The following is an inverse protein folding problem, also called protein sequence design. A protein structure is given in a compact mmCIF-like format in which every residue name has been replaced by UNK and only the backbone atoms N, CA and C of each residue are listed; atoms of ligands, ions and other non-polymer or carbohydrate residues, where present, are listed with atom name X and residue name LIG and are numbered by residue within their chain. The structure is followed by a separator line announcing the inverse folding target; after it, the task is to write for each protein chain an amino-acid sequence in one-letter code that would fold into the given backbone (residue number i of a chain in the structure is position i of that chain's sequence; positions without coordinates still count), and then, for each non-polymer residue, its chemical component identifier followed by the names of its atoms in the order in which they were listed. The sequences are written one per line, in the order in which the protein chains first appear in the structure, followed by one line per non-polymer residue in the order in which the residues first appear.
data_IF_800320035564
#
_entry.id   IF_800320035564
#
_cell.length_a   1.000
_cell.length_b   1.000
_cell.length_c   1.000
_cell.angle_alpha   90.00
_cell.angle_beta   90.00
_cell.angle_gamma   90.00
#
_symmetry.space_group_name_H-M   'P 1'
#
loop_
_entity.id
_entity.type
_entity.pdbx_description
1 polymer ?
#
# COMPACT_ATOMS: atom_id res chain seq x y z
N UNK A 1 6.12 8.15 -7.56
CA UNK A 1 4.11 7.63 -7.46
C UNK A 1 4.17 8.33 -9.12
N UNK A 2 4.23 9.33 -9.12
CA UNK A 2 3.42 9.79 -11.12
C UNK A 2 3.90 8.85 -12.04
N UNK A 3 4.60 8.78 -11.80
CA UNK A 3 5.45 7.34 -12.78
C UNK A 3 4.54 6.22 -13.06
N UNK A 4 4.05 5.08 -11.88
CA UNK A 4 3.12 4.11 -11.77
C UNK A 4 1.83 4.53 -12.52
N UNK A 5 1.28 6.05 -12.73
CA UNK A 5 -0.03 6.76 -13.22
C UNK A 5 0.12 6.85 -14.71
N UNK A 6 1.53 7.30 -14.94
CA UNK A 6 1.95 7.66 -16.48
C UNK A 6 1.94 5.96 -17.12
N UNK A 7 2.47 4.99 -16.56
CA UNK A 7 2.55 3.66 -16.87
C UNK A 7 1.61 2.92 -17.43
N UNK A 8 0.41 2.99 -16.31
CA UNK A 8 -0.70 2.69 -16.48
C UNK A 8 -2.04 3.61 -17.50
N UNK A 9 -1.76 4.90 -17.74
CA UNK A 9 -2.63 5.52 -18.68
C UNK A 9 -1.60 5.49 -19.88
N UNK A 10 -0.55 5.23 -20.07
CA UNK A 10 0.13 4.84 -21.06
C UNK A 10 -0.60 3.29 -21.97
N UNK A 11 -0.35 2.70 -21.04
CA UNK A 11 -1.41 1.06 -21.21
C UNK A 11 -3.21 1.14 -21.93
N UNK A 12 -3.37 1.80 -21.15
CA UNK A 12 -4.81 2.60 -21.53
C UNK A 12 -4.68 3.30 -22.98
N UNK A 13 -4.05 4.53 -22.94
CA UNK A 13 -4.37 5.08 -24.24
C UNK A 13 -4.34 4.50 -25.36
N UNK A 14 -3.75 3.16 -25.90
CA UNK A 14 -3.74 2.62 -27.53
C UNK A 14 -5.30 2.08 -27.27
N UNK A 15 -6.00 1.89 -26.34
CA UNK A 15 -7.65 0.99 -26.54
C UNK A 15 -8.39 2.40 -27.02
N UNK A 16 -8.04 3.66 -26.55
CA UNK A 16 -9.26 4.76 -26.82
C UNK A 16 -9.38 4.81 -27.97
N UNK A 17 -8.64 4.71 -28.81
CA UNK A 17 -9.12 4.75 -30.22
C UNK A 17 -9.52 3.45 -31.14
N UNK A 18 -9.45 2.45 -30.72
CA UNK A 18 -10.02 0.75 -30.93
C UNK A 18 -11.22 1.39 -30.36
N UNK A 19 -11.66 1.72 -29.40
CA UNK A 19 -13.20 1.95 -28.22
C UNK A 19 -14.02 3.21 -29.46
N UNK A 20 -13.16 4.32 -29.70
CA UNK A 20 -13.90 4.91 -30.36
C UNK A 20 -14.38 4.88 -32.01
N UNK A 21 -13.11 4.18 -32.45
CA UNK A 21 -13.23 3.78 -34.27
C UNK A 21 -14.48 2.67 -34.38
N UNK A 22 -14.57 1.87 -32.98
CA UNK A 22 -15.58 0.56 -32.70
C UNK A 22 -16.95 0.95 -32.60
N UNK A 23 -16.89 2.20 -31.79
CA UNK A 23 -17.99 2.69 -31.62
C UNK A 23 -18.70 3.85 -33.03
N UNK A 24 -17.84 4.74 -33.83
CA UNK A 24 -17.88 5.07 -34.96
C UNK A 24 -18.51 3.98 -35.97
N UNK A 25 -17.87 2.92 -36.15
CA UNK A 25 -18.64 2.03 -37.27
C UNK A 25 -19.59 1.02 -36.65
N UNK A 26 -20.00 1.02 -35.28
CA UNK A 26 -21.30 0.72 -34.69
C UNK A 26 -22.36 1.76 -35.94
N UNK A 27 -22.10 2.94 -35.22
CA UNK A 27 -23.10 3.91 -35.42
C UNK A 27 -23.14 3.61 -37.64
N UNK A 28 -22.35 3.75 -37.98
CA UNK A 28 -22.23 4.19 -39.12
C UNK A 28 -23.27 3.01 -40.09
N UNK A 29 -22.76 1.43 -39.41
CA UNK A 29 -23.89 0.27 -39.76
C UNK A 29 -25.28 0.78 -39.16
N UNK A 30 -25.35 0.79 -37.89
CA UNK A 30 -27.04 1.43 -38.06
C UNK A 30 -27.54 2.22 -39.02
N UNK A 31 -26.73 3.21 -39.02
CA UNK A 31 -27.52 4.20 -39.81
C UNK A 31 -27.93 4.19 -41.43
N UNK A 32 -26.63 2.94 -42.19
CA UNK A 32 -26.78 2.67 -43.73
C UNK A 32 -27.18 1.39 -43.37
N UNK A 33 -27.94 0.46 -42.28
CA UNK A 33 -28.41 -1.48 -42.35
C UNK A 33 -27.38 -1.84 -42.97
N UNK A 34 -26.03 -1.85 -42.65
CA UNK A 34 -25.45 -2.45 -43.17
C UNK A 34 -25.00 -3.96 -41.90
N UNK A 35 -25.42 -5.01 -42.70
CA UNK A 35 -25.35 -6.32 -41.60
C UNK A 35 -24.15 -7.04 -40.68
N UNK A 36 -23.74 -6.54 -39.61
CA UNK A 36 -22.50 -7.04 -38.92
C UNK A 36 -21.73 -8.86 -39.76
N UNK A 37 -21.05 -8.50 -39.98
CA UNK A 37 -19.91 -9.92 -39.97
C UNK A 37 -20.30 -10.97 -39.25
N UNK A 38 -20.66 -12.02 -39.52
CA UNK A 38 -20.87 -13.28 -39.12
C UNK A 38 -20.00 -13.47 -37.60
N UNK A 39 -18.91 -13.15 -38.01
CA UNK A 39 -17.78 -13.40 -37.10
C UNK A 39 -17.33 -12.18 -36.10
N UNK A 40 -18.04 -11.09 -36.34
CA UNK A 40 -18.41 -9.74 -35.58
C UNK A 40 -19.68 -9.77 -34.24
N UNK A 41 -20.27 -10.91 -34.14
CA UNK A 41 -21.67 -10.55 -33.53
C UNK A 41 -21.17 -10.73 -32.14
N UNK A 42 -20.61 -11.63 -32.07
CA UNK A 42 -19.91 -12.09 -30.51
C UNK A 42 -18.95 -11.12 -29.73
N UNK A 43 -18.18 -10.53 -30.94
CA UNK A 43 -17.61 -9.39 -30.25
C UNK A 43 -18.33 -7.92 -29.76
N UNK A 44 -18.70 -7.62 -28.34
CA UNK A 44 -19.00 -6.69 -28.14
C UNK A 44 -17.79 -5.57 -27.63
N UNK A 45 -18.02 -4.27 -28.86
CA UNK A 45 -16.77 -3.18 -28.76
C UNK A 45 -16.02 -3.33 -29.55
N UNK A 46 -15.99 -4.79 -30.53
CA UNK A 46 -14.97 -5.44 -31.01
C UNK A 46 -13.44 -5.64 -29.74
N UNK A 47 -13.41 -5.47 -28.53
CA UNK A 47 -12.73 -6.09 -27.67
C UNK A 47 -13.16 -7.28 -27.10
N UNK A 48 -14.57 -7.45 -26.47
CA UNK A 48 -14.76 -8.47 -25.60
C UNK A 48 -15.87 -9.03 -26.21
N UNK A 49 -15.58 -10.91 -25.96
CA UNK A 49 -16.12 -11.72 -26.36
C UNK A 49 -17.30 -12.53 -25.62
N UNK A 50 -18.32 -12.01 -26.13
CA UNK A 50 -19.72 -12.14 -25.28
C UNK A 50 -20.69 -13.01 -26.45
N UNK A 51 -20.49 -14.73 -25.95
CA UNK A 51 -21.65 -15.75 -26.92
C UNK A 51 -22.06 -16.58 -25.73
N UNK A 52 -23.53 -16.51 -25.02
CA UNK A 52 -24.10 -17.15 -24.63
C UNK A 52 -23.67 -19.16 -24.98
N UNK A 53 -24.11 -18.69 -25.79
CA UNK A 53 -24.10 -20.19 -26.99
C UNK A 53 -22.80 -21.00 -26.85
N UNK A 54 -22.28 -20.04 -26.67
CA UNK A 54 -20.80 -21.02 -26.74
C UNK A 54 -20.13 -21.18 -25.54
N UNK A 55 -19.34 -22.65 -24.88
CA UNK A 55 -19.85 -22.97 -23.80
C UNK A 55 -18.56 -22.80 -23.58
N UNK A 56 -17.21 -22.60 -24.28
CA UNK A 56 -15.94 -22.02 -24.49
C UNK A 56 -15.59 -21.02 -23.25
N UNK A 57 -15.09 -21.49 -22.68
CA UNK A 57 -14.51 -20.07 -21.26
C UNK A 57 -13.68 -19.10 -22.19
N UNK A 58 -12.52 -20.17 -22.90
CA UNK A 58 -11.80 -19.00 -23.14
C UNK A 58 -11.61 -19.37 -25.50
N UNK A 59 -11.60 -18.35 -25.82
CA UNK A 59 -11.65 -17.98 -27.57
C UNK A 59 -10.32 -17.35 -28.04
N UNK A 60 -9.96 -17.88 -29.42
CA UNK A 60 -8.87 -17.03 -29.85
C UNK A 60 -9.31 -15.46 -29.52
N UNK A 61 -8.44 -14.87 -30.03
CA UNK A 61 -8.13 -13.44 -30.27
C UNK A 61 -8.39 -13.34 -31.73
N UNK A 62 -9.98 -11.92 -31.41
CA UNK A 62 -10.44 -11.74 -32.96
C UNK A 62 -9.12 -11.00 -33.93
N UNK A 63 -8.02 -10.03 -32.94
CA UNK A 63 -7.37 -9.61 -34.07
C UNK A 63 -5.85 -10.02 -33.00
N UNK A 64 -4.51 -11.10 -33.20
CA UNK A 64 -3.73 -10.88 -32.74
C UNK A 64 -3.56 -12.61 -32.57
N UNK A 65 -2.12 -12.94 -31.75
CA UNK A 65 -2.03 -14.03 -31.59
C UNK A 65 -2.58 -14.53 -29.88
N UNK A 66 -3.05 -15.72 -29.34
CA UNK A 66 -3.70 -15.63 -27.85
C UNK A 66 -4.86 -15.80 -28.30
N UNK A 67 -5.20 -15.94 -26.65
CA UNK A 67 -7.22 -15.95 -26.56
C UNK A 67 -7.14 -14.77 -25.43
N UNK A 68 -8.76 -14.78 -25.31
CA UNK A 68 -9.60 -14.12 -24.69
C UNK A 68 -10.66 -15.00 -24.04
N UNK A 69 -11.21 -14.48 -22.88
CA UNK A 69 -12.17 -14.92 -22.02
C UNK A 69 -13.30 -14.59 -22.65
N UNK A 70 -14.62 -15.92 -22.53
CA UNK A 70 -15.91 -15.76 -23.00
C UNK A 70 -16.57 -15.30 -21.85
N UNK A 71 -17.24 -14.01 -22.06
CA UNK A 71 -17.71 -12.78 -20.81
C UNK A 71 -19.52 -13.58 -20.99
N UNK A 72 -19.70 -14.55 -21.41
CA UNK A 72 -20.87 -15.16 -21.09
C UNK A 72 -20.63 -15.93 -19.90
N UNK A 73 -19.50 -16.93 -19.98
CA UNK A 73 -19.31 -18.05 -19.23
C UNK A 73 -18.77 -17.73 -17.79
N UNK A 74 -19.26 -18.09 -16.82
CA UNK A 74 -18.92 -18.30 -15.49
C UNK A 74 -17.22 -18.20 -15.34
N UNK A 75 -16.73 -19.02 -15.88
CA UNK A 75 -14.96 -18.99 -15.72
C UNK A 75 -14.49 -17.65 -16.62
N UNK A 76 -14.88 -17.37 -17.51
CA UNK A 76 -14.54 -16.13 -18.45
C UNK A 76 -14.70 -15.08 -17.58
N UNK A 77 -15.93 -14.85 -16.64
CA UNK A 77 -16.34 -13.80 -15.79
C UNK A 77 -15.31 -13.65 -14.38
N UNK A 78 -14.67 -15.03 -13.98
CA UNK A 78 -14.35 -14.95 -13.13
C UNK A 78 -12.58 -14.46 -13.42
N UNK A 79 -11.97 -14.98 -14.70
CA UNK A 79 -10.99 -14.69 -14.98
C UNK A 79 -10.49 -13.31 -15.31
N UNK A 80 -11.66 -12.52 -15.79
CA UNK A 80 -12.10 -11.35 -15.95
C UNK A 80 -11.96 -10.28 -14.28
N UNK A 81 -12.69 -11.09 -13.43
CA UNK A 81 -12.71 -10.33 -12.06
C UNK A 81 -11.23 -10.68 -11.44
N UNK A 82 -10.76 -11.44 -11.68
CA UNK A 82 -9.80 -11.54 -11.05
C UNK A 82 -8.39 -10.72 -11.37
N UNK A 83 -8.55 -10.73 -12.79
CA UNK A 83 -7.40 -10.04 -12.94
C UNK A 83 -8.11 -8.28 -12.68
N UNK A 84 -8.69 -7.91 -12.78
CA UNK A 84 -9.62 -6.49 -12.50
C UNK A 84 -9.22 -6.21 -10.81
N UNK A 85 -9.24 -7.53 -10.31
CA UNK A 85 -8.97 -7.01 -8.54
C UNK A 85 -7.59 -6.80 -8.47
N UNK A 86 -6.91 -7.86 -9.13
CA UNK A 86 -5.47 -7.71 -9.15
C UNK A 86 -4.76 -6.06 -9.90
N UNK A 87 -5.36 -5.97 -11.22
CA UNK A 87 -5.18 -4.54 -11.04
C UNK A 87 -5.44 -3.11 -10.25
N UNK A 88 -6.89 -3.26 -9.62
CA UNK A 88 -7.00 -2.59 -8.81
C UNK A 88 -6.26 -2.61 -7.42
N UNK A 89 -5.59 -3.47 -6.90
CA UNK A 89 -4.50 -3.88 -5.82
C UNK A 89 -3.33 -3.14 -6.25
N UNK A 90 -2.40 -3.16 -7.44
CA UNK A 90 -1.16 -2.46 -7.80
C UNK A 90 -1.82 -0.89 -7.85
N UNK A 91 -2.98 -0.33 -8.83
CA UNK A 91 -3.14 1.08 -8.22
C UNK A 91 -3.32 1.55 -7.51
N UNK A 92 -3.47 0.70 -6.23
CA UNK A 92 -3.99 0.96 -4.63
C UNK A 92 -2.91 1.20 -4.04
N UNK A 93 -2.14 0.50 -4.29
CA UNK A 93 -0.64 0.22 -3.28
C UNK A 93 -0.04 1.33 -3.06
N UNK A 94 0.28 1.91 -4.36
CA UNK A 94 0.84 4.11 -4.20
C UNK A 94 0.19 4.55 -3.20
N UNK A 95 -1.49 5.01 -3.67
CA UNK A 95 -2.12 5.65 -2.63
C UNK A 95 -1.93 4.96 -0.96
N UNK A 96 -2.09 4.25 -0.96
CA UNK A 96 -2.39 3.43 0.50
C UNK A 96 -1.35 3.52 1.62
N UNK A 97 0.33 3.03 0.92
CA UNK A 97 1.36 3.36 1.22
C UNK A 97 1.90 4.60 1.55
N UNK A 98 1.58 5.75 0.26
CA UNK A 98 1.29 7.09 0.47
C UNK A 98 0.82 7.79 1.66
N UNK A 99 -0.26 7.46 1.52
CA UNK A 99 -1.14 7.63 3.19
C UNK A 99 -0.19 7.03 4.49
N UNK A 100 0.04 5.92 4.55
CA UNK A 100 1.15 5.29 5.46
C UNK A 100 2.03 5.94 5.72
N UNK A 101 2.90 6.57 5.40
CA UNK A 101 3.85 7.60 5.15
C UNK A 101 4.16 8.59 5.50
N UNK A 102 2.90 9.36 5.29
CA UNK A 102 2.96 10.65 6.11
C UNK A 102 1.88 10.90 7.18
N UNK A 103 1.73 9.73 7.40
CA UNK A 103 0.72 9.32 8.93
C UNK A 103 1.57 9.48 9.78
N UNK A 104 1.99 10.43 10.86
CA UNK A 104 2.67 10.78 11.69
C UNK A 104 2.46 10.30 13.05
N UNK A 105 4.21 9.63 13.73
CA UNK A 105 4.00 8.58 14.64
C UNK A 105 3.86 9.09 16.17
N UNK A 106 3.25 9.13 16.90
CA UNK A 106 3.39 9.67 18.18
C UNK A 106 3.29 8.51 19.72
N UNK A 107 3.33 9.44 20.79
CA UNK A 107 3.72 8.82 21.42
C UNK A 107 2.72 9.14 23.01
N UNK A 108 2.02 8.53 23.55
CA UNK A 108 0.95 8.37 24.97
C UNK A 108 1.81 8.22 26.13
N UNK A 109 1.14 8.41 27.05
CA UNK A 109 1.71 7.90 28.10
C UNK A 109 0.37 7.65 29.05
N UNK A 110 -0.23 6.73 29.69
CA UNK A 110 -1.35 6.36 30.01
C UNK A 110 -0.91 5.79 31.81
N UNK A 111 -1.49 6.44 32.08
CA UNK A 111 -1.30 6.68 33.85
C UNK A 111 -2.02 5.94 34.65
N UNK A 112 -3.30 4.80 33.46
CA UNK A 112 -4.03 3.84 34.26
C UNK A 112 -4.26 2.95 33.75
N UNK A 113 -4.44 1.65 34.08
CA UNK A 113 -4.44 0.92 36.01
C UNK A 113 -2.49 1.13 35.98
N UNK A 114 -1.97 0.86 35.10
CA UNK A 114 -0.15 0.92 35.24
C UNK A 114 0.12 2.14 33.94
N UNK A 115 1.36 2.84 34.32
CA UNK A 115 2.10 3.65 33.47
C UNK A 115 2.97 2.84 32.96
N UNK A 116 2.31 3.31 31.51
CA UNK A 116 2.98 2.32 30.31
C UNK A 116 3.13 3.75 28.81
N UNK A 117 4.20 3.56 28.44
CA UNK A 117 4.36 4.53 27.42
C UNK A 117 3.54 3.86 26.09
N UNK A 118 3.09 4.05 25.08
CA UNK A 118 2.31 3.59 23.69
C UNK A 118 3.08 4.38 23.00
N UNK A 119 3.56 3.64 21.54
CA UNK A 119 4.05 4.60 20.63
C UNK A 119 2.32 3.99 19.74
N UNK A 120 2.20 5.11 18.66
CA UNK A 120 1.32 5.22 17.62
C UNK A 120 1.46 5.54 16.23
N UNK A 121 0.77 4.51 15.18
CA UNK A 121 1.31 5.65 13.70
C UNK A 121 -0.20 5.42 13.53
N UNK A 122 -0.71 7.23 13.22
CA UNK A 122 -2.06 7.63 13.52
C UNK A 122 -2.87 7.18 14.40
N UNK A 123 -3.92 6.56 14.17
CA UNK A 123 -5.04 5.85 15.01
C UNK A 123 -4.21 4.31 15.54
N UNK A 124 -3.75 3.75 15.08
CA UNK A 124 -2.99 2.39 15.04
C UNK A 124 -1.92 2.33 16.27
N UNK A 125 -2.41 1.66 17.53
CA UNK A 125 -1.03 1.36 18.74
C UNK A 125 -0.07 0.14 18.05
N UNK A 126 0.93 0.60 18.16
CA UNK A 126 2.10 -0.44 17.86
C UNK A 126 2.65 -0.87 18.98
N UNK A 127 3.51 -0.62 19.87
CA UNK A 127 3.77 -0.74 20.96
C UNK A 127 2.97 -0.25 22.38
N UNK A 128 3.22 -1.11 23.41
CA UNK A 128 3.25 -0.86 24.59
C UNK A 128 4.30 -1.49 25.51
N UNK A 129 4.96 -0.09 25.92
CA UNK A 129 5.90 -0.40 26.99
C UNK A 129 5.62 -0.04 28.39
N UNK A 130 5.41 -0.97 29.59
CA UNK A 130 5.36 -0.49 30.58
C UNK A 130 6.22 -0.08 31.51
N UNK A 131 5.81 1.40 32.58
CA UNK A 131 6.94 2.09 32.96
C UNK A 131 8.00 1.00 33.56
N UNK A 132 7.74 0.26 34.55
CA UNK A 132 8.63 -1.30 35.36
C UNK A 132 9.30 -1.68 34.45
N UNK A 133 9.15 -1.98 33.03
CA UNK A 133 10.31 -2.54 32.40
C UNK A 133 11.14 -1.41 32.02
N UNK A 134 10.99 -0.78 31.80
CA UNK A 134 12.34 0.09 31.66
C UNK A 134 13.04 0.34 32.45
N UNK A 135 14.22 0.02 32.00
CA UNK A 135 15.62 0.32 32.57
C UNK A 135 16.52 1.70 31.75
N UNK A 136 16.36 1.98 30.82
CA UNK A 136 17.55 2.91 30.44
C UNK A 136 16.56 4.16 29.35
N UNK A 137 16.60 5.35 29.37
CA UNK A 137 15.52 5.68 28.39
C UNK A 137 16.87 7.14 28.40
N UNK A 138 16.89 7.49 27.17
CA UNK A 138 17.84 8.43 25.73
C UNK A 138 17.05 8.87 25.12
N UNK A 139 18.06 10.22 24.85
CA UNK A 139 17.45 11.02 23.24
C UNK A 139 18.84 11.20 22.43
N UNK A 140 18.70 10.93 21.18
CA UNK A 140 19.37 10.85 20.43
C UNK A 140 18.91 12.29 18.93
N UNK A 141 20.31 12.83 18.39
CA UNK A 141 20.04 13.70 17.44
C UNK A 141 20.42 13.23 16.04
N UNK A 142 20.37 11.89 16.22
CA UNK A 142 20.37 11.29 14.68
C UNK A 142 20.05 9.47 14.77
N UNK A 143 19.79 9.39 13.94
CA UNK A 143 19.40 7.58 13.86
C UNK A 143 20.66 7.00 12.89
N UNK A 144 21.10 6.06 14.19
CA UNK A 144 22.35 5.09 13.81
C UNK A 144 21.53 4.20 12.22
N UNK A 145 22.45 3.75 11.57
CA UNK A 145 22.37 2.83 10.44
C UNK A 145 21.51 1.72 10.86
N UNK A 146 20.41 1.18 10.31
CA UNK A 146 19.43 0.20 10.20
C UNK A 146 19.42 -0.09 9.10
N UNK A 147 19.57 -1.77 9.16
CA UNK A 147 18.97 -3.04 8.34
C UNK A 147 17.91 -3.81 9.08
N UNK A 148 16.72 -3.43 7.73
CA UNK A 148 15.12 -3.96 8.15
C UNK A 148 15.81 -5.95 8.28
N UNK A 149 14.89 -6.14 9.20
CA UNK A 149 14.70 -7.56 9.29
C UNK A 149 13.22 -8.10 8.91
N UNK A 150 12.50 -6.91 9.29
CA UNK A 150 10.49 -7.22 8.86
C UNK A 150 9.92 -6.17 9.38
N UNK A 151 9.24 -5.66 8.60
CA UNK A 151 8.28 -4.52 8.87
C UNK A 151 8.24 -3.35 7.67
N UNK A 152 8.33 -2.05 7.98
CA UNK A 152 8.13 -1.24 6.70
C UNK A 152 9.11 0.16 6.80
N UNK A 153 9.37 0.22 5.67
CA UNK A 153 10.63 1.31 5.79
C UNK A 153 10.07 1.99 4.63
N UNK A 154 9.28 3.41 4.76
CA UNK A 154 9.09 4.31 3.73
C UNK A 154 10.25 5.38 3.79
N UNK A 155 9.86 6.23 3.59
CA UNK A 155 10.65 7.80 3.69
C UNK A 155 10.22 8.60 4.88
N UNK A 156 8.86 8.67 5.23
CA UNK A 156 8.48 9.10 6.52
C UNK A 156 8.08 8.49 7.77
N UNK A 157 8.35 6.80 7.75
CA UNK A 157 7.57 5.75 8.52
C UNK A 157 8.48 4.64 8.58
N UNK A 158 9.01 4.15 9.17
CA UNK A 158 9.68 3.00 9.58
C UNK A 158 8.97 2.56 10.82
N UNK A 159 8.73 1.56 10.75
CA UNK A 159 8.18 0.49 12.10
C UNK A 159 8.16 -1.05 11.53
N UNK A 160 8.72 -1.72 12.91
CA UNK A 160 8.84 -3.36 12.78
C UNK A 160 10.61 -3.37 13.46
N UNK A 161 10.71 -4.79 12.94
CA UNK A 161 11.96 -5.56 13.56
C UNK A 161 13.29 -4.75 12.65
N UNK A 162 14.59 -4.07 13.19
CA UNK A 162 15.46 -4.04 12.52
C UNK A 162 16.76 -4.18 13.11
N UNK A 163 17.75 -3.89 12.71
CA UNK A 163 18.96 -4.33 13.34
C UNK A 163 20.13 -3.20 13.65
N UNK A 164 20.36 -2.83 14.42
CA UNK A 164 21.55 -1.52 14.33
C UNK A 164 23.12 -2.33 14.95
N UNK A 165 23.94 -1.47 14.41
CA UNK A 165 25.12 -1.55 14.80
C UNK A 165 26.08 -1.81 16.26
N UNK A 166 25.22 -1.07 17.21
CA UNK A 166 25.54 -0.95 18.30
C UNK A 166 24.16 -1.79 19.46
N UNK A 167 23.62 -1.66 18.59
CA UNK A 167 22.07 -1.97 19.95
C UNK A 167 21.60 -3.28 19.24
N UNK A 168 22.13 -4.41 18.28
CA UNK A 168 21.70 -5.72 17.86
C UNK A 168 20.63 -5.46 17.05
N UNK A 169 19.62 -6.69 17.81
CA UNK A 169 18.15 -6.42 17.13
C UNK A 169 17.33 -5.63 17.94
N UNK A 170 16.71 -4.74 17.25
CA UNK A 170 15.60 -3.32 17.84
C UNK A 170 14.01 -3.18 17.38
N UNK A 171 13.24 -2.79 17.85
CA UNK A 171 12.06 -2.31 17.31
C UNK A 171 11.87 -0.65 16.93
N UNK A 172 11.60 -0.49 15.66
CA UNK A 172 11.11 0.66 15.57
C UNK A 172 9.75 1.32 15.30
N UNK A 173 9.22 2.48 15.44
CA UNK A 173 7.85 3.17 15.41
C UNK A 173 8.38 4.66 14.92
N UNK A 174 9.00 5.06 14.20
CA UNK A 174 9.41 6.47 14.12
C UNK A 174 9.26 6.98 12.78
N UNK A 175 9.82 8.42 12.33
CA UNK A 175 9.85 8.86 11.22
C UNK A 175 11.46 9.05 10.93
N UNK A 176 12.01 8.23 10.70
CA UNK A 176 13.54 8.87 10.15
C UNK A 176 14.39 10.11 9.87
N UNK A 177 13.06 10.90 9.26
CA UNK A 177 13.88 12.36 9.22
C UNK A 177 13.67 13.11 10.24
N UNK A 178 12.91 12.83 11.25
CA UNK A 178 12.82 13.64 12.58
C UNK A 178 14.69 14.27 13.02
N UNK A 179 14.39 15.37 14.05
CA UNK A 179 15.49 15.34 14.65
C UNK A 179 15.91 14.73 16.14
N UNK A 180 15.01 14.63 16.50
CA UNK A 180 14.92 13.88 17.92
C UNK A 180 14.68 12.17 17.63
N UNK A 181 15.09 11.41 18.19
CA UNK A 181 14.62 10.36 18.42
C UNK A 181 15.08 9.32 19.84
N UNK A 182 13.71 8.80 20.67
CA UNK A 182 13.55 8.43 21.91
C UNK A 182 14.25 7.00 21.84
N UNK A 183 15.11 6.95 22.39
CA UNK A 183 15.94 4.94 22.55
C UNK A 183 15.49 4.75 24.59
N UNK A 184 14.25 3.97 24.29
CA UNK A 184 13.94 2.59 25.34
C UNK A 184 14.68 1.45 25.57
N UNK A 185 14.99 1.18 26.77
CA UNK A 185 16.00 -0.14 27.11
C UNK A 185 15.16 -0.72 27.95
N UNK A 186 14.15 -1.89 27.81
CA UNK A 186 13.82 -2.81 28.33
C UNK A 186 14.94 -4.02 28.58
N UNK A 187 13.91 -5.08 29.38
CA UNK A 187 14.15 -6.07 29.83
C UNK A 187 13.86 -6.87 28.67
N UNK A 188 12.95 -6.73 27.78
CA UNK A 188 12.33 -7.50 26.47
C UNK A 188 12.85 -7.07 25.13
N UNK A 189 13.95 -5.85 25.20
CA UNK A 189 14.37 -5.04 24.27
C UNK A 189 14.64 -3.91 23.91
N UNK A 190 15.18 -3.12 22.92
CA UNK A 190 15.34 -2.14 22.72
C UNK A 190 14.16 -1.23 21.33
N UNK A 191 13.67 -0.34 21.90
CA UNK A 191 12.52 0.63 21.31
C UNK A 191 13.54 2.14 20.65
N UNK A 192 13.39 2.18 19.54
CA UNK A 192 13.66 3.60 18.91
C UNK A 192 12.22 4.45 18.32
N UNK A 193 11.82 5.02 18.71
CA UNK A 193 10.31 5.89 18.89
C UNK A 193 10.54 7.24 18.29
N UNK A 194 9.54 7.70 17.72
CA UNK A 194 9.63 9.24 17.64
C UNK A 194 8.35 9.69 17.93
N UNK A 195 7.71 11.12 18.10
CA UNK A 195 6.48 11.92 18.72
C UNK A 195 6.05 12.22 17.05
N UNK A 196 5.28 12.89 17.12
CA UNK A 196 4.98 13.73 15.97
C UNK A 196 5.87 15.04 16.04
N UNK A 197 6.26 15.57 16.73
CA UNK A 197 7.28 16.49 16.73
C UNK A 197 8.49 16.26 17.39
N UNK A 198 9.76 17.08 17.58
CA UNK A 198 10.92 16.69 17.95
C UNK A 198 10.77 17.00 19.38
N UNK A 199 10.14 18.38 20.06
CA UNK A 199 9.65 18.97 21.15
C UNK A 199 8.78 17.89 22.37
N UNK A 200 8.23 16.93 21.56
CA UNK A 200 6.79 16.37 22.07
C UNK A 200 8.25 15.20 22.49
N UNK A 201 8.71 14.22 21.56
CA UNK A 201 9.70 13.80 21.79
C UNK A 201 10.55 14.17 23.41
N UNK A 202 11.43 14.85 23.14
CA UNK A 202 11.90 15.67 24.69
C UNK A 202 11.46 15.52 25.51
N UNK A 203 9.94 16.07 25.71
CA UNK A 203 9.05 16.38 27.11
C UNK A 203 8.64 14.50 27.10
N UNK A 204 8.16 13.53 26.38
CA UNK A 204 8.22 11.87 27.23
C UNK A 204 9.75 11.99 27.29
N UNK A 205 10.96 12.20 26.68
CA UNK A 205 11.73 11.60 27.54
C UNK A 205 11.64 12.11 28.96
N UNK A 206 12.32 13.29 28.60
CA UNK A 206 12.44 14.56 30.53
C UNK A 206 11.43 13.84 31.48
N UNK A 207 9.89 13.93 31.01
CA UNK A 207 9.26 12.91 31.73
C UNK A 207 9.24 11.13 32.36
N UNK A 208 10.15 10.60 31.28
CA UNK A 208 10.56 9.18 31.55
C UNK A 208 11.11 9.10 32.58
N UNK A 209 12.57 10.68 32.61
CA UNK A 209 13.34 10.45 33.05
C UNK A 209 13.05 10.53 34.61
N UNK A 210 12.64 11.50 34.65
CA UNK A 210 12.06 11.63 36.18
C UNK A 210 11.43 11.12 37.28
N UNK A 211 10.52 9.95 36.39
CA UNK A 211 9.99 9.25 36.78
C UNK A 211 10.92 8.02 37.03
N UNK A 212 11.45 7.55 36.63
CA UNK A 212 13.04 6.49 37.06
C UNK A 212 13.97 6.78 37.90
N UNK A 213 13.98 8.13 38.17
CA UNK A 213 15.03 8.60 38.77
C UNK A 213 14.67 8.11 40.41
#
# INVERSE_FOLDING_TARGET
MVWVYFFFGSLALPYLPCLWANRTLQRLRDTHGWPAAPGDVPWKYGLFYYAPDDTRASVPKRIGKGTTANLATLWGKLAVAVNAIAIATILLTGPVLGVLDHTPARLELQVSPTVELQSYHGKTRKYIIPLDSITKVQVYSSLPEAGRVGGIDLEHYWQGTFVMVHDGTVHLCLDPTAGKFLRVETEDGIFWLTAETDEQTEKVADWLTEELS
#
